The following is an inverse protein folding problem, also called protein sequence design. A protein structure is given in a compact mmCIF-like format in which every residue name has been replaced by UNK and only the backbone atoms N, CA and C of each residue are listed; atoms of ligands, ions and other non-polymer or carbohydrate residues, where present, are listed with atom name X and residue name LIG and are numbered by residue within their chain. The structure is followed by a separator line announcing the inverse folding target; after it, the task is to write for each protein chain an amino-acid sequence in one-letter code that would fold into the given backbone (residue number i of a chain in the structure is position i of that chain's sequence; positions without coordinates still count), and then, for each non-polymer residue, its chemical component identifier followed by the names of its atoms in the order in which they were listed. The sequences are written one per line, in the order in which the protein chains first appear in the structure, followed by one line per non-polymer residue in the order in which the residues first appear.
data_IF_515808239129
#
_entry.id   IF_515808239129
#
_cell.length_a   1.000
_cell.length_b   1.000
_cell.length_c   1.000
_cell.angle_alpha   90.00
_cell.angle_beta   90.00
_cell.angle_gamma   90.00
#
_symmetry.space_group_name_H-M   'P 1'
#
loop_
_entity.id
_entity.type
_entity.pdbx_description
1 polymer ?
#
# COMPACT_ATOMS: atom_id res chain seq x y z
N UNK A 1 21.71 -5.09 28.74
CA UNK A 1 20.24 -5.30 28.26
C UNK A 1 20.79 -3.92 27.51
N UNK A 2 20.68 -3.93 25.90
CA UNK A 2 20.69 -2.82 25.44
C UNK A 2 19.11 -2.78 25.16
N UNK A 3 18.23 -1.75 25.91
CA UNK A 3 17.23 -1.42 25.67
C UNK A 3 17.09 -0.95 24.80
N UNK A 4 16.61 -1.15 23.08
CA UNK A 4 16.18 -0.95 22.09
C UNK A 4 15.36 -0.05 22.27
N UNK A 5 15.78 1.32 21.64
CA UNK A 5 14.77 2.73 21.55
C UNK A 5 13.87 2.08 20.60
N UNK A 6 12.44 2.28 20.65
CA UNK A 6 11.44 1.69 19.56
C UNK A 6 11.65 3.05 18.64
N UNK A 7 11.92 3.12 17.87
CA UNK A 7 12.59 4.14 16.51
C UNK A 7 11.06 4.52 15.79
N UNK A 8 10.82 5.73 16.84
CA UNK A 8 9.77 6.80 16.46
C UNK A 8 9.68 7.23 15.60
N UNK A 9 10.50 6.38 14.18
CA UNK A 9 10.67 7.75 13.02
C UNK A 9 10.86 6.66 11.62
N UNK A 10 10.40 6.86 10.75
CA UNK A 10 10.22 5.99 9.17
C UNK A 10 11.70 6.28 8.86
N UNK A 11 12.55 5.24 9.44
CA UNK A 11 13.87 4.83 8.62
C UNK A 11 14.00 4.49 7.17
N UNK A 12 13.67 3.68 6.89
CA UNK A 12 13.33 2.72 5.97
C UNK A 12 12.83 3.22 4.72
N UNK A 13 13.03 3.84 3.83
CA UNK A 13 12.35 4.11 2.29
C UNK A 13 12.35 2.74 1.43
N UNK A 14 11.19 2.39 0.69
CA UNK A 14 10.81 2.14 -0.47
C UNK A 14 10.96 2.58 -1.34
N UNK A 15 11.45 1.69 -2.83
CA UNK A 15 12.23 2.57 -3.95
C UNK A 15 10.54 2.20 -5.08
N UNK A 16 10.71 2.44 -6.25
CA UNK A 16 9.41 2.32 -6.74
C UNK A 16 9.31 0.90 -7.43
N UNK A 17 10.43 0.18 -7.49
CA UNK A 17 10.82 -1.43 -7.55
C UNK A 17 9.89 -1.83 -6.43
N UNK A 18 9.45 -1.71 -5.80
CA UNK A 18 9.09 -2.27 -4.36
C UNK A 18 7.32 -2.40 -4.74
N UNK A 19 7.13 -1.46 -5.41
CA UNK A 19 5.58 -1.24 -5.50
C UNK A 19 5.46 -2.06 -6.83
N UNK A 20 6.38 -2.18 -7.70
CA UNK A 20 5.46 -3.12 -8.92
C UNK A 20 4.89 -4.47 -8.79
N UNK A 21 3.83 -4.23 -9.52
CA UNK A 21 2.91 -6.16 -9.15
C UNK A 21 3.43 -6.63 -11.02
N UNK A 22 3.52 -8.06 -10.86
CA UNK A 22 3.74 -8.64 -12.03
C UNK A 22 2.24 -8.51 -13.06
N UNK A 23 2.14 -8.25 -14.36
CA UNK A 23 1.27 -8.09 -15.27
C UNK A 23 0.58 -6.80 -15.28
N UNK A 24 1.16 -5.77 -14.51
CA UNK A 24 0.99 -3.69 -14.18
C UNK A 24 2.07 -3.29 -14.55
N UNK A 25 1.86 -2.49 -15.14
CA UNK A 25 2.12 -0.96 -15.38
C UNK A 25 2.47 0.09 -14.16
N UNK A 26 3.27 0.73 -13.67
CA UNK A 26 2.96 1.87 -12.83
C UNK A 26 3.11 3.89 -13.44
N UNK A 27 1.87 3.55 -13.95
CA UNK A 27 1.48 5.21 -14.71
C UNK A 27 1.79 6.16 -13.75
N UNK A 28 1.98 5.76 -12.24
CA UNK A 28 2.09 7.22 -11.53
C UNK A 28 3.16 6.77 -10.46
N UNK A 29 4.04 7.27 -9.41
CA UNK A 29 4.33 7.15 -8.33
C UNK A 29 4.69 8.56 -7.60
N UNK A 30 4.31 8.39 -6.85
CA UNK A 30 4.06 10.07 -5.53
C UNK A 30 4.71 9.75 -4.50
N UNK A 31 5.54 10.62 -3.77
CA UNK A 31 6.19 10.17 -2.64
C UNK A 31 5.86 11.88 -1.42
N UNK A 32 5.34 11.60 -0.60
CA UNK A 32 4.36 12.91 0.58
C UNK A 32 5.37 12.11 2.12
N UNK A 33 5.99 12.98 2.36
CA UNK A 33 6.47 13.20 3.48
C UNK A 33 5.75 14.06 4.68
N UNK A 34 4.67 13.86 4.98
CA UNK A 34 4.03 14.61 5.79
C UNK A 34 4.61 14.50 7.26
N UNK A 35 5.19 13.88 7.42
CA UNK A 35 6.07 13.94 8.94
C UNK A 35 6.85 12.84 9.20
N UNK A 36 8.06 13.14 9.99
CA UNK A 36 8.75 11.84 10.18
C UNK A 36 8.48 10.95 10.90
N UNK A 37 7.04 11.00 11.29
CA UNK A 37 6.23 10.29 11.55
C UNK A 37 4.89 9.30 10.48
N UNK A 38 4.95 10.01 9.63
CA UNK A 38 4.11 9.67 8.90
C UNK A 38 4.16 9.59 6.97
N UNK A 39 4.30 8.77 6.17
CA UNK A 39 4.38 8.88 4.80
C UNK A 39 3.47 8.39 4.08
N UNK A 40 3.25 9.22 3.12
CA UNK A 40 2.52 8.49 2.01
C UNK A 40 3.12 8.50 0.55
N UNK A 41 2.33 7.05 0.02
CA UNK A 41 3.10 6.83 -1.10
C UNK A 41 2.05 6.40 -2.35
N UNK A 42 1.91 7.32 -3.03
CA UNK A 42 0.59 6.86 -4.40
C UNK A 42 0.95 6.53 -5.37
N UNK A 43 0.27 5.08 -5.44
CA UNK A 43 0.98 4.78 -6.79
C UNK A 43 -0.39 4.41 -7.57
N UNK A 44 -0.07 4.56 -8.67
CA UNK A 44 -1.38 4.43 -10.06
C UNK A 44 -1.08 2.51 -10.84
N UNK A 45 -1.82 1.80 -10.84
CA UNK A 45 -1.46 0.85 -11.98
C UNK A 45 -2.45 0.15 -13.09
N UNK A 46 -1.51 0.70 -14.27
CA UNK A 46 -2.19 0.21 -15.18
C UNK A 46 -1.93 -1.32 -16.19
N UNK A 47 -2.80 -1.74 -16.71
CA UNK A 47 -2.51 -3.27 -17.10
C UNK A 47 -1.05 -3.62 -18.38
N UNK A 48 -0.38 -4.01 -18.42
CA UNK A 48 0.82 -3.58 -19.27
C UNK A 48 0.11 -4.19 -21.18
N UNK A 49 -0.39 -5.06 -21.04
CA UNK A 49 -0.89 -4.84 -22.28
C UNK A 49 -1.63 -5.09 -23.12
N UNK A 50 -2.89 -4.39 -22.55
CA UNK A 50 -4.27 -4.00 -22.51
C UNK A 50 -4.43 -2.71 -22.23
N UNK A 51 -6.27 -2.50 -22.23
CA UNK A 51 -6.57 -1.42 -21.78
C UNK A 51 -7.21 -1.38 -20.45
N UNK A 52 -7.70 -2.48 -20.28
CA UNK A 52 -8.70 -2.33 -18.85
C UNK A 52 -8.41 -3.45 -18.05
N UNK A 53 -8.36 -3.52 -16.81
CA UNK A 53 -8.46 -5.15 -16.16
C UNK A 53 -9.61 -5.19 -15.86
N UNK A 54 -9.91 -6.79 -16.29
CA UNK A 54 -11.47 -7.45 -15.99
C UNK A 54 -11.16 -7.41 -14.42
N UNK A 55 -12.78 -7.82 -14.22
CA UNK A 55 -13.12 -8.05 -12.60
C UNK A 55 -12.45 -9.14 -12.12
N UNK A 56 -11.86 -10.37 -12.56
CA UNK A 56 -10.85 -11.18 -12.15
C UNK A 56 -9.34 -10.75 -11.70
N UNK A 57 -9.00 -10.08 -12.62
CA UNK A 57 -7.34 -9.08 -12.55
C UNK A 57 -7.45 -8.17 -11.47
N UNK A 58 -8.68 -7.26 -11.52
CA UNK A 58 -8.89 -6.47 -11.00
C UNK A 58 -9.45 -6.82 -8.92
N UNK A 59 -9.42 -7.98 -8.99
CA UNK A 59 -9.56 -9.02 -7.75
C UNK A 59 -8.34 -9.30 -7.55
N UNK A 60 -6.99 -10.07 -8.52
CA UNK A 60 -6.00 -10.11 -8.28
C UNK A 60 -5.22 -9.28 -7.62
N UNK A 61 -5.07 -8.14 -8.37
CA UNK A 61 -4.27 -6.84 -8.01
C UNK A 61 -4.74 -6.17 -6.95
N UNK A 62 -5.63 -6.12 -6.14
CA UNK A 62 -6.16 -5.85 -5.04
C UNK A 62 -5.67 -6.63 -3.74
N UNK A 63 -5.87 -7.75 -4.31
CA UNK A 63 -5.16 -9.11 -3.04
C UNK A 63 -3.90 -8.89 -2.93
N UNK A 64 -3.17 -8.79 -4.40
CA UNK A 64 -1.49 -8.29 -4.16
C UNK A 64 -1.02 -7.05 -3.31
N UNK A 65 -1.68 -6.07 -4.03
CA UNK A 65 -1.46 -4.56 -3.29
C UNK A 65 -1.88 -4.51 -1.95
N UNK A 66 -3.30 -5.24 -0.75
CA UNK A 66 -3.25 -6.07 0.18
C UNK A 66 -1.63 -6.53 0.66
N UNK A 67 -1.13 -7.56 -0.25
CA UNK A 67 -0.26 -8.42 0.43
C UNK A 67 1.17 -7.85 0.59
N UNK A 68 1.41 -6.51 -0.08
CA UNK A 68 2.97 -5.60 -0.54
C UNK A 68 2.33 -4.70 0.70
N UNK A 69 1.02 -4.25 1.19
CA UNK A 69 1.11 -3.52 2.38
C UNK A 69 1.43 -4.05 3.42
N UNK A 70 0.71 -5.72 3.55
CA UNK A 70 1.42 -6.87 4.84
C UNK A 70 3.15 -6.25 4.84
N UNK A 71 3.58 -6.66 3.59
CA UNK A 71 5.01 -7.14 3.30
C UNK A 71 5.56 -6.20 3.69
N UNK A 72 5.37 -4.90 3.77
CA UNK A 72 5.90 -3.60 3.79
C UNK A 72 5.74 -3.40 5.29
N UNK A 73 4.75 -3.77 6.28
CA UNK A 73 4.65 -3.62 7.28
C UNK A 73 5.44 -4.52 8.31
N UNK A 74 5.69 -5.99 8.17
CA UNK A 74 6.42 -6.68 8.54
C UNK A 74 8.28 -6.55 8.50
N UNK A 75 8.45 -5.35 7.61
CA UNK A 75 9.79 -4.98 6.83
C UNK A 75 10.06 -3.61 7.67
N UNK A 76 9.24 -3.76 8.65
CA UNK A 76 8.95 -2.09 9.39
C UNK A 76 9.32 -2.56 11.13
N UNK A 77 10.02 -1.32 11.69
CA UNK A 77 9.86 -1.46 13.23
C UNK A 77 8.05 -1.94 13.37
N UNK A 78 7.74 -2.37 14.76
CA UNK A 78 6.36 -3.06 15.50
C UNK A 78 5.73 -1.84 15.31
N UNK A 79 6.59 -0.51 16.00
CA UNK A 79 5.40 0.64 16.23
C UNK A 79 5.07 1.28 14.93
N UNK A 80 5.53 1.08 13.18
CA UNK A 80 5.33 0.99 12.24
C UNK A 80 3.99 0.13 11.98
N UNK A 81 2.88 1.33 11.55
CA UNK A 81 1.97 0.65 10.81
C UNK A 81 1.69 1.12 8.89
N UNK A 82 1.50 0.09 8.77
CA UNK A 82 0.92 0.45 7.17
C UNK A 82 -0.20 -0.21 6.94
N UNK A 83 -1.14 1.12 5.75
CA UNK A 83 -2.82 0.99 5.28
C UNK A 83 -2.46 1.48 3.87
N UNK A 84 -3.71 1.02 3.18
CA UNK A 84 -3.73 1.08 1.92
C UNK A 84 -5.03 1.52 1.61
N UNK A 85 -5.04 2.83 0.88
CA UNK A 85 -6.44 3.23 0.66
C UNK A 85 -6.57 3.10 -0.82
N UNK A 86 -7.66 2.85 -1.54
CA UNK A 86 -7.83 2.03 -2.46
C UNK A 86 -9.07 2.96 -3.12
N UNK A 87 -8.64 4.32 -3.49
CA UNK A 87 -9.11 5.68 -4.21
C UNK A 87 -10.21 5.33 -5.33
N UNK A 88 -10.35 4.47 -6.14
CA UNK A 88 -11.63 4.33 -6.86
C UNK A 88 -12.30 3.27 -6.60
N UNK A 89 -11.97 2.82 -5.27
CA UNK A 89 -13.28 2.22 -4.30
C UNK A 89 -13.45 2.39 -3.69
N UNK A 90 -14.07 4.00 -3.38
CA UNK A 90 -14.75 4.32 -2.57
C UNK A 90 -13.95 5.05 -1.42
N UNK A 91 -12.65 5.28 -1.37
CA UNK A 91 -11.62 5.90 -0.85
C UNK A 91 -11.63 4.45 0.70
N UNK A 92 -12.09 2.93 0.16
CA UNK A 92 -11.89 1.88 1.13
C UNK A 92 -10.66 1.75 1.35
N UNK A 93 -10.16 1.91 3.04
CA UNK A 93 -8.70 1.76 3.51
C UNK A 93 -9.04 -0.08 4.08
N UNK A 94 -7.68 -0.37 3.97
CA UNK A 94 -7.19 -1.74 4.19
C UNK A 94 -6.03 -1.73 4.98
N UNK A 95 -5.95 -2.16 6.27
CA UNK A 95 -5.41 -1.63 7.50
C UNK A 95 -5.18 -3.62 7.34
N UNK A 96 -3.45 -4.13 7.43
CA UNK A 96 -3.16 -5.16 8.30
C UNK A 96 -3.51 -6.14 9.00
N UNK A 97 -4.22 -5.80 9.80
CA UNK A 97 -4.78 -6.35 11.14
C UNK A 97 -6.19 -6.46 10.89
N UNK A 98 -6.86 -6.19 9.55
CA UNK A 98 -8.12 -6.59 9.13
C UNK A 98 -8.29 -7.94 8.88
N UNK A 99 -9.45 -8.96 9.06
CA UNK A 99 -9.44 -10.03 8.78
C UNK A 99 -9.98 -10.21 7.12
N UNK A 100 -10.79 -9.73 7.26
CA UNK A 100 -11.98 -9.68 6.03
C UNK A 100 -11.98 -8.37 5.34
N UNK A 101 -11.27 -7.88 4.40
CA UNK A 101 -10.99 -7.34 3.53
C UNK A 101 -11.78 -7.10 2.07
N UNK A 102 -13.35 -7.14 1.62
CA UNK A 102 -13.42 -6.81 0.11
C UNK A 102 -14.10 -5.77 -0.35
N UNK A 103 -13.32 -5.92 -2.05
CA UNK A 103 -13.60 -4.46 -3.01
C UNK A 103 -14.60 -4.91 -3.64
N UNK A 104 -15.75 -3.82 -3.82
CA UNK A 104 -16.60 -4.51 -5.08
C UNK A 104 -15.54 -4.41 -6.53
N UNK A 105 -15.27 -5.30 -7.07
CA UNK A 105 -14.79 -5.55 -8.59
C UNK A 105 -15.54 -5.32 -9.87
N UNK A 106 -15.04 -4.55 -10.42
CA UNK A 106 -15.80 -4.75 -11.85
C UNK A 106 -14.25 -3.88 -13.07
N UNK A 107 -15.21 -4.08 -14.16
CA UNK A 107 -13.73 -3.50 -15.06
C UNK A 107 -13.51 -2.10 -15.17
N UNK A 108 -11.79 -2.08 -14.84
CA UNK A 108 -11.32 -0.60 -14.49
C UNK A 108 -10.19 -0.48 -15.61
N UNK A 109 -10.28 0.87 -16.10
CA UNK A 109 -8.85 0.94 -16.78
C UNK A 109 -7.49 1.66 -16.24
N UNK A 110 -7.32 2.29 -14.89
CA UNK A 110 -6.74 2.44 -13.96
C UNK A 110 -6.77 2.12 -12.50
N UNK A 111 -5.82 1.76 -11.64
CA UNK A 111 -6.02 1.33 -9.85
C UNK A 111 -5.29 2.43 -8.95
N UNK A 112 -5.13 3.54 -8.44
CA UNK A 112 -4.82 4.37 -7.90
C UNK A 112 -5.23 3.58 -6.30
N UNK A 113 -3.69 4.14 -5.87
CA UNK A 113 -3.72 3.26 -4.24
C UNK A 113 -2.87 4.51 -3.59
N UNK A 114 -3.13 5.27 -2.69
CA UNK A 114 -1.95 5.55 -1.39
C UNK A 114 -1.70 4.73 -0.49
N UNK A 115 -0.15 4.24 0.06
CA UNK A 115 0.30 3.74 0.95
C UNK A 115 0.52 4.11 1.97
N UNK A 116 0.06 4.33 3.31
CA UNK A 116 0.43 4.87 4.68
C UNK A 116 0.87 4.08 5.27
N UNK A 117 2.19 4.62 5.79
CA UNK A 117 3.39 4.49 6.78
C UNK A 117 3.15 5.36 8.16
N UNK A 118 2.36 4.95 9.04
CA UNK A 118 2.73 5.92 10.33
C UNK A 118 3.19 5.12 11.59
N UNK A 119 3.51 6.22 12.48
CA UNK A 119 4.21 5.40 13.55
C UNK A 119 2.47 5.42 14.89
N UNK A 120 2.50 4.51 14.95
CA UNK A 120 1.30 3.49 16.41
C UNK A 120 1.87 3.44 17.27
N UNK A 121 1.15 4.67 18.44
CA UNK A 121 1.37 5.32 19.55
C UNK A 121 0.01 3.57 20.65
N UNK A 122 0.77 2.83 21.57
CA UNK A 122 -0.11 2.25 22.54
C UNK A 122 0.19 2.96 23.77
N UNK A 123 -0.86 3.56 23.93
CA UNK A 123 -1.19 4.03 25.25
C UNK A 123 -1.81 3.10 26.40
#
# INVERSE_FOLDING_TARGET
MNEGKIKNTITRSFELQDYRIEGTELSGFWADLLSKEELTIEVNYIPENKKTFSPEETKSLTGEICEKCKNFETQLPENIRCETTFKDFGEKVYRTDQKDFELETGEIDEIKVAYRFFVAYYV
#
